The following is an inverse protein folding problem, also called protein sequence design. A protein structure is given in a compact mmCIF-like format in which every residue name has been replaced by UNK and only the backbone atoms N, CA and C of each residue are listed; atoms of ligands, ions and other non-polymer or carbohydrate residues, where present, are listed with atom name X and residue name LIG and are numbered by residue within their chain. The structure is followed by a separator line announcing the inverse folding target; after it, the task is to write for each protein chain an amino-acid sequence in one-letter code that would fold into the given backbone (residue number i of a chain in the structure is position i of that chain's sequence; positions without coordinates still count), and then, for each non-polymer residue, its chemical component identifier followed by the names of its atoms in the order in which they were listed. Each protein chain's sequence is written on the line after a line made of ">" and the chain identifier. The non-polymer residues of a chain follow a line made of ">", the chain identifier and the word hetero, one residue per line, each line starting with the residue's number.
data_IF_329191863990
#
_entry.id   IF_329191863990
#
_cell.length_a   1.000
_cell.length_b   1.000
_cell.length_c   1.000
_cell.angle_alpha   90.00
_cell.angle_beta   90.00
_cell.angle_gamma   90.00
#
_symmetry.space_group_name_H-M   'P 1'
#
loop_
_entity.id
_entity.type
_entity.pdbx_description
1 polymer ?
#
# COMPACT_ATOMS: atom_id res chain seq x y z
N UNK A 1 2.27 21.41 4.96
CA UNK A 1 3.02 20.76 6.35
C UNK A 1 2.33 19.44 6.22
N UNK A 2 3.22 18.36 6.15
CA UNK A 2 3.47 16.78 5.83
C UNK A 2 2.12 16.38 6.35
N UNK A 3 2.26 16.75 7.56
CA UNK A 3 0.83 15.63 8.43
C UNK A 3 -0.74 16.23 7.37
N UNK A 4 -0.82 17.18 6.89
CA UNK A 4 -1.79 17.48 5.88
C UNK A 4 -1.87 16.76 4.90
N UNK A 5 -0.38 16.44 4.15
CA UNK A 5 -0.23 15.82 3.14
C UNK A 5 -0.80 14.03 3.12
N UNK A 6 -0.23 13.85 4.00
CA UNK A 6 -0.68 12.24 4.53
C UNK A 6 -1.78 12.62 5.09
N UNK A 7 -2.88 13.00 5.81
CA UNK A 7 -4.08 12.71 6.15
C UNK A 7 -5.37 12.83 4.80
N UNK A 8 -4.51 13.50 3.24
CA UNK A 8 -5.31 14.03 2.90
C UNK A 8 -5.28 12.97 1.82
N UNK A 9 -4.52 11.99 1.61
CA UNK A 9 -3.53 11.12 1.13
C UNK A 9 -4.55 10.05 1.88
N UNK A 10 -4.58 9.64 2.81
CA UNK A 10 -5.36 8.40 3.53
C UNK A 10 -6.55 8.71 3.04
N UNK A 11 -7.23 9.85 3.56
CA UNK A 11 -8.70 10.09 3.31
C UNK A 11 -9.59 9.77 1.64
N UNK A 12 -8.52 10.35 1.00
CA UNK A 12 -8.52 9.68 -0.76
C UNK A 12 -8.14 8.19 -1.26
N UNK A 13 -7.78 7.37 0.02
CA UNK A 13 -7.04 6.02 -0.45
C UNK A 13 -8.70 5.53 0.44
N UNK A 14 -9.33 5.95 0.73
CA UNK A 14 -10.38 5.48 1.44
C UNK A 14 -11.67 5.30 0.69
N UNK A 15 -11.56 6.40 -0.23
CA UNK A 15 -12.82 6.76 -1.31
C UNK A 15 -12.61 5.49 -2.71
N UNK A 16 -11.28 4.50 -2.36
CA UNK A 16 -11.20 4.32 -3.64
C UNK A 16 -10.94 2.81 -3.20
N UNK A 17 -10.63 2.23 -1.84
CA UNK A 17 -10.49 0.86 -1.50
C UNK A 17 -10.07 0.70 -0.01
N UNK A 18 -9.82 -0.86 0.27
CA UNK A 18 -9.48 -1.47 1.91
C UNK A 18 -7.67 -0.44 1.75
N UNK A 19 -7.56 0.16 2.64
CA UNK A 19 -6.18 0.41 3.22
C UNK A 19 -5.55 -0.25 3.80
N UNK A 20 -3.64 -0.44 3.38
CA UNK A 20 -3.04 -1.47 4.19
C UNK A 20 -2.06 -0.55 4.29
N UNK A 21 -1.71 -0.97 5.50
CA UNK A 21 0.12 -0.39 6.05
C UNK A 21 1.01 -1.58 6.37
N UNK A 22 1.80 -2.01 5.66
CA UNK A 22 3.02 -3.39 5.73
C UNK A 22 3.98 -2.21 6.37
N UNK A 23 4.84 -2.51 7.08
CA UNK A 23 5.88 -2.23 7.76
C UNK A 23 6.93 -3.52 7.65
N UNK A 24 8.16 -3.23 7.91
CA UNK A 24 9.19 -3.94 8.77
C UNK A 24 9.86 -3.50 10.10
N UNK A 25 8.58 -2.56 10.68
CA UNK A 25 9.07 -2.07 12.29
C UNK A 25 8.43 -2.48 12.58
N UNK A 26 8.52 -2.66 14.10
CA UNK A 26 8.08 -3.71 15.03
C UNK A 26 5.86 -3.31 15.09
N UNK A 27 5.36 -4.29 16.02
CA UNK A 27 3.67 -3.92 15.61
C UNK A 27 3.99 -2.59 17.34
N UNK A 28 2.90 -1.86 16.68
CA UNK A 28 2.67 -0.36 17.30
C UNK A 28 4.01 0.63 16.84
N UNK A 29 4.59 0.00 15.69
CA UNK A 29 6.04 1.71 15.29
C UNK A 29 4.63 2.44 14.60
N UNK A 30 3.93 2.23 14.13
CA UNK A 30 3.11 3.49 12.85
C UNK A 30 2.42 4.22 14.15
N UNK A 31 1.56 3.42 14.81
CA UNK A 31 0.54 4.15 15.83
C UNK A 31 1.74 5.17 16.86
N UNK A 32 2.91 4.58 17.57
CA UNK A 32 3.44 5.56 18.17
C UNK A 32 4.23 6.52 17.32
N UNK A 33 5.08 6.39 16.02
CA UNK A 33 5.27 7.59 15.33
C UNK A 33 4.38 8.06 14.72
N UNK A 34 2.99 7.72 14.91
CA UNK A 34 2.06 8.59 13.96
C UNK A 34 1.41 9.86 15.54
N UNK A 35 1.23 9.13 16.62
CA UNK A 35 1.31 9.80 18.07
C UNK A 35 2.40 10.70 17.72
N UNK A 36 3.36 10.76 17.69
CA UNK A 36 4.50 11.79 17.94
C UNK A 36 5.09 12.94 16.92
N UNK A 37 4.54 12.08 15.90
CA UNK A 37 5.14 13.38 14.92
C UNK A 37 4.23 13.90 13.86
N UNK A 38 2.56 12.95 13.57
CA UNK A 38 1.66 13.23 12.83
C UNK A 38 0.32 13.12 13.82
N UNK A 39 -0.01 13.79 14.61
CA UNK A 39 -1.09 13.28 15.79
C UNK A 39 -2.60 13.29 14.96
N UNK A 40 -2.63 13.87 13.92
CA UNK A 40 -4.14 14.13 13.30
C UNK A 40 -3.98 12.64 12.75
N UNK A 41 -3.17 12.11 12.09
CA UNK A 41 -3.09 10.86 11.36
C UNK A 41 -3.40 9.74 12.41
N UNK A 42 -3.86 9.52 13.31
CA UNK A 42 -3.98 8.60 14.38
C UNK A 42 -5.36 8.72 14.40
N UNK A 43 -6.25 9.50 14.09
CA UNK A 43 -8.14 9.67 13.76
C UNK A 43 -8.21 8.66 12.94
N UNK A 44 -7.37 8.39 12.03
CA UNK A 44 -7.72 7.17 10.53
C UNK A 44 -7.07 6.15 10.90
N UNK A 45 -5.78 6.26 11.89
CA UNK A 45 -5.50 4.12 11.61
C UNK A 45 -6.21 3.44 11.90
N UNK A 46 -7.81 3.72 12.85
CA UNK A 46 -8.56 2.56 13.17
C UNK A 46 -9.37 2.03 11.99
N UNK A 47 -9.51 2.73 10.61
CA UNK A 47 -9.88 2.73 8.88
C UNK A 47 -8.44 1.48 8.38
N UNK A 48 -7.06 1.72 8.82
CA UNK A 48 -6.18 1.10 7.92
C UNK A 48 -5.73 -0.30 8.50
N UNK A 49 -6.11 -1.53 7.85
CA UNK A 49 -5.00 -2.61 7.94
C UNK A 49 -3.67 -2.33 8.22
N UNK A 50 -3.62 -2.46 9.52
CA UNK A 50 -1.87 -2.24 10.09
C UNK A 50 -1.12 -3.42 10.46
N UNK A 51 -0.44 -4.03 9.40
CA UNK A 51 0.36 -5.11 9.31
C UNK A 51 2.28 -4.69 9.66
N UNK A 52 2.51 -5.45 11.10
CA UNK A 52 4.30 -5.41 11.36
C UNK A 52 4.42 -6.66 10.50
N UNK A 53 4.89 -6.50 9.13
CA UNK A 53 5.43 -8.14 8.18
C UNK A 53 6.49 -8.35 9.46
N UNK A 54 7.77 -7.44 9.68
CA UNK A 54 8.68 -7.72 10.79
C UNK A 54 8.19 -9.17 11.96
N UNK A 55 7.48 -8.01 12.47
CA UNK A 55 6.72 -8.97 14.07
C UNK A 55 6.02 -10.48 13.66
N UNK A 56 5.62 -10.47 12.54
CA UNK A 56 4.58 -11.19 12.53
C UNK A 56 5.74 -12.71 11.25
N UNK A 57 6.65 -12.33 10.73
CA UNK A 57 7.39 -13.09 10.00
C UNK A 57 8.35 -13.11 10.16
N UNK A 58 9.27 -12.51 10.79
CA UNK A 58 10.84 -13.10 11.53
C UNK A 58 11.10 -14.10 11.83
N UNK A 59 10.05 -14.72 12.92
CA UNK A 59 10.66 -16.09 13.60
C UNK A 59 10.55 -17.25 12.36
N UNK A 60 9.85 -17.30 11.09
CA UNK A 60 9.48 -17.97 10.22
C UNK A 60 11.20 -17.82 9.26
N UNK A 61 10.80 -16.98 9.10
CA UNK A 61 11.65 -15.95 7.71
C UNK A 61 13.43 -15.13 8.19
N UNK A 62 14.22 -16.29 8.95
CA UNK A 62 14.93 -14.80 9.75
C UNK A 62 15.81 -14.61 8.41
N UNK A 63 16.62 -12.89 8.87
CA UNK A 63 17.13 -12.26 8.13
C UNK A 63 16.46 -12.09 6.66
N UNK A 64 15.46 -11.97 6.29
CA UNK A 64 14.80 -11.91 5.10
C UNK A 64 13.55 -10.89 5.08
N UNK A 65 14.17 -9.40 5.52
CA UNK A 65 13.08 -9.04 5.21
C UNK A 65 12.40 -8.14 3.83
N UNK A 66 12.63 -8.63 2.83
CA UNK A 66 12.36 -8.75 1.39
C UNK A 66 10.70 -10.12 1.95
N UNK A 67 11.31 -11.36 2.19
CA UNK A 67 10.19 -12.31 2.57
C UNK A 67 8.80 -11.71 3.21
N UNK A 68 9.14 -11.05 4.40
CA UNK A 68 8.40 -10.64 5.25
C UNK A 68 7.36 -9.92 4.94
N UNK A 69 7.86 -9.16 3.47
CA UNK A 69 6.65 -8.25 3.07
C UNK A 69 5.92 -9.03 1.72
N UNK A 70 6.58 -10.22 1.14
CA UNK A 70 6.07 -11.25 0.56
C UNK A 70 5.10 -11.34 1.55
N UNK A 71 5.04 -12.27 2.13
CA UNK A 71 4.30 -13.24 3.34
C UNK A 71 3.10 -12.18 3.67
N UNK A 72 3.30 -11.09 4.31
CA UNK A 72 2.66 -9.72 4.54
C UNK A 72 1.60 -9.80 3.49
N UNK A 73 1.88 -9.46 2.30
CA UNK A 73 1.00 -8.96 1.15
C UNK A 73 0.16 -10.02 0.89
N UNK A 74 0.76 -11.18 0.80
CA UNK A 74 -0.14 -12.73 0.59
C UNK A 74 -1.30 -12.56 1.77
N UNK A 75 -0.67 -12.63 2.54
CA UNK A 75 -1.47 -13.01 3.91
C UNK A 75 -2.94 -11.80 3.39
N UNK A 76 -2.83 -10.52 3.51
CA UNK A 76 -3.76 -9.00 3.08
C UNK A 76 -4.45 -9.28 2.00
N UNK A 77 -3.69 -10.21 0.77
CA UNK A 77 -4.56 -10.61 -0.85
C UNK A 77 -5.64 -12.03 0.35
N UNK A 78 -5.37 -12.44 0.51
CA UNK A 78 -6.36 -13.95 1.12
C UNK A 78 -7.32 -13.28 2.01
N UNK A 79 -6.94 -12.81 2.92
CA UNK A 79 -8.32 -12.23 3.55
C UNK A 79 -8.87 -10.62 3.12
N UNK A 80 -8.62 -10.09 2.27
CA UNK A 80 -9.50 -8.86 1.42
C UNK A 80 -9.82 -9.65 0.43
N UNK A 81 -9.38 -11.28 -0.50
CA UNK A 81 -10.53 -11.38 -1.91
C UNK A 81 -10.79 -12.76 -1.04
N UNK A 82 -10.09 -13.62 -0.71
CA UNK A 82 -11.08 -15.16 -0.20
C UNK A 82 -12.09 -14.41 0.57
N UNK A 83 -12.31 -14.14 1.18
CA UNK A 83 -13.45 -14.31 2.28
C UNK A 83 -14.42 -13.33 1.49
N UNK A 84 -14.28 -12.44 0.69
CA UNK A 84 -15.49 -12.11 -0.20
C UNK A 84 -15.89 -13.25 -1.24
N UNK A 85 -15.22 -13.69 -1.84
CA UNK A 85 -15.33 -15.17 -2.53
C UNK A 85 -16.60 -15.93 -1.47
N UNK A 86 -16.48 -16.67 -0.79
CA UNK A 86 -17.35 -17.19 -0.05
C UNK A 86 -18.91 -16.30 -0.15
N UNK A 87 -19.10 -15.13 0.03
CA UNK A 87 -20.39 -14.53 0.79
C UNK A 87 -21.52 -14.44 -0.95
N UNK A 88 -20.38 -14.58 -1.88
CA UNK A 88 -20.96 -14.11 -2.80
C UNK A 88 -21.07 -15.63 -4.36
N UNK A 89 -21.05 -16.71 -3.39
CA UNK A 89 -20.92 -18.18 -4.37
C UNK A 89 -22.28 -18.59 -4.90
N UNK A 90 -23.24 -17.39 -4.49
CA UNK A 90 -24.30 -18.22 -4.85
C UNK A 90 -25.24 -18.11 -6.13
N UNK A 91 -24.62 -17.03 -7.00
CA UNK A 91 -25.20 -16.57 -8.00
C UNK A 91 -24.52 -17.17 -9.10
N UNK A 92 -25.29 -18.00 -9.93
CA UNK A 92 -24.81 -18.91 -11.36
C UNK A 92 -23.86 -18.38 -12.35
N UNK A 93 -23.77 -17.05 -12.65
CA UNK A 93 -23.72 -16.15 -13.87
C UNK A 93 -22.67 -15.09 -13.44
N UNK A 94 -21.18 -15.41 -12.72
CA UNK A 94 -20.52 -13.78 -12.56
C UNK A 94 -19.68 -13.47 -13.88
N UNK A 95 -19.58 -12.65 -14.42
CA UNK A 95 -18.53 -11.78 -14.96
C UNK A 95 -17.22 -12.03 -13.90
N UNK A 96 -15.96 -12.17 -14.85
CA UNK A 96 -15.05 -11.60 -13.53
C UNK A 96 -14.58 -10.66 -13.40
N UNK A 97 -14.69 -10.37 -12.27
CA UNK A 97 -14.34 -8.55 -11.90
C UNK A 97 -12.93 -8.58 -11.35
N UNK A 98 -12.31 -7.27 -12.62
CA UNK A 98 -11.16 -7.13 -13.04
C UNK A 98 -10.70 -6.17 -11.41
N UNK A 99 -9.64 -6.64 -10.72
CA UNK A 99 -9.10 -6.29 -9.45
C UNK A 99 -8.07 -4.89 -9.17
N UNK A 100 -7.61 -4.07 -8.36
CA UNK A 100 -6.76 -3.48 -8.89
C UNK A 100 -6.27 -3.64 -7.26
N UNK A 101 -4.59 -3.89 -7.44
CA UNK A 101 -3.77 -4.18 -6.25
C UNK A 101 -2.64 -3.18 -6.24
N UNK A 102 -2.79 -2.22 -5.82
CA UNK A 102 -2.16 -0.72 -5.74
C UNK A 102 -0.85 -0.61 -4.46
N UNK A 103 0.43 -0.59 -5.24
CA UNK A 103 1.05 -0.51 -3.89
C UNK A 103 2.21 0.78 -3.96
N UNK A 104 2.07 1.79 -2.89
CA UNK A 104 2.99 2.81 -2.48
C UNK A 104 4.30 2.67 -1.51
N UNK A 105 5.39 2.63 -2.08
CA UNK A 105 6.47 2.34 -1.21
C UNK A 105 7.95 2.74 -1.61
N UNK A 106 8.89 3.29 -1.02
CA UNK A 106 9.97 4.00 -1.21
C UNK A 106 11.36 2.81 -1.63
N UNK A 107 11.01 1.34 -1.16
CA UNK A 107 11.79 0.53 -1.66
C UNK A 107 11.61 -0.43 -2.56
N UNK A 108 12.53 -1.42 -3.01
CA UNK A 108 12.27 -2.06 -4.16
C UNK A 108 11.44 -3.16 -3.45
N UNK A 109 11.62 -3.61 -1.87
CA UNK A 109 10.88 -4.65 -1.34
C UNK A 109 9.72 -4.29 -2.09
N UNK A 110 8.20 -3.30 -1.56
CA UNK A 110 7.48 -3.50 -1.69
C UNK A 110 6.98 -3.82 -3.14
N UNK A 111 7.73 -3.13 -4.07
CA UNK A 111 7.18 -3.34 -5.59
C UNK A 111 7.69 -4.55 -5.99
N UNK A 112 8.46 -5.44 -5.55
CA UNK A 112 8.97 -6.85 -5.75
C UNK A 112 8.07 -7.95 -5.06
N UNK A 113 7.56 -7.64 -4.06
CA UNK A 113 6.36 -7.95 -2.96
C UNK A 113 4.78 -7.91 -3.80
N UNK A 114 4.86 -7.00 -4.50
CA UNK A 114 3.19 -6.23 -5.15
C UNK A 114 3.33 -7.83 -6.07
N UNK A 115 4.54 -7.87 -7.46
CA UNK A 115 4.76 -8.49 -8.16
C UNK A 115 4.78 -9.95 -8.49
N UNK A 116 5.15 -10.15 -7.31
CA UNK A 116 4.99 -11.57 -6.40
C UNK A 116 4.26 -12.36 -6.07
N UNK A 117 2.88 -11.54 -5.77
CA UNK A 117 2.37 -11.84 -5.18
C UNK A 117 0.77 -11.88 -6.33
N UNK A 118 1.18 -10.81 -7.22
CA UNK A 118 -0.03 -11.10 -8.72
C UNK A 118 0.53 -11.43 -9.65
N UNK A 119 1.49 -12.45 -9.72
CA UNK A 119 1.99 -12.85 -10.98
C UNK A 119 1.17 -14.10 -11.48
N UNK A 120 0.20 -14.92 -10.41
CA UNK A 120 -0.54 -15.56 -10.99
C UNK A 120 -1.90 -15.25 -11.06
N UNK A 121 -2.33 -13.97 -10.80
CA UNK A 121 -3.64 -13.40 -11.24
C UNK A 121 -4.32 -12.83 -12.02
N UNK A 122 -5.24 -13.87 -12.65
CA UNK A 122 -5.34 -13.55 -14.03
C UNK A 122 -5.95 -11.99 -14.41
N UNK A 123 -6.75 -12.06 -12.81
CA UNK A 123 -8.02 -10.92 -13.16
C UNK A 123 -7.50 -9.36 -12.44
N UNK A 124 -6.24 -9.42 -12.15
CA UNK A 124 -5.79 -8.31 -11.27
C UNK A 124 -4.98 -7.31 -11.60
N UNK A 125 -4.87 -6.74 -11.79
CA UNK A 125 -4.03 -5.15 -12.21
C UNK A 125 -3.36 -4.97 -10.88
N UNK A 126 -1.68 -5.35 -11.83
CA UNK A 126 -0.58 -5.29 -10.59
C UNK A 126 -0.13 -3.21 -10.78
N UNK A 127 -0.26 -2.31 -9.86
CA UNK A 127 0.27 -1.04 -9.85
C UNK A 127 1.33 -0.71 -8.96
N UNK A 128 1.97 -0.54 -9.10
CA UNK A 128 3.74 -0.36 -8.27
C UNK A 128 3.61 1.33 -8.60
N UNK A 129 3.63 2.02 -7.29
CA UNK A 129 4.65 3.53 -7.51
C UNK A 129 5.30 3.95 -6.88
N UNK A 130 6.60 3.71 -6.84
CA UNK A 130 7.92 3.24 -6.39
C UNK A 130 8.36 4.89 -5.75
N UNK A 131 8.28 5.42 -4.45
CA UNK A 131 8.71 6.87 -3.91
C UNK A 131 10.27 7.41 -3.90
N UNK A 132 10.59 8.03 -3.91
CA UNK A 132 12.09 7.92 -3.86
C UNK A 132 12.50 7.77 -2.51
N UNK A 133 13.59 7.12 -2.15
CA UNK A 133 14.14 6.73 -1.14
C UNK A 133 15.16 8.37 -0.21
N UNK A 134 14.65 7.91 1.06
CA UNK A 134 15.27 8.93 2.00
C UNK A 134 14.68 10.56 1.64
N UNK A 135 14.05 11.06 1.20
CA UNK A 135 13.37 12.33 0.52
C UNK A 135 13.90 13.53 2.03
N UNK A 136 14.04 14.48 1.82
CA UNK A 136 13.94 15.69 2.74
C UNK A 136 12.26 15.72 2.94
N UNK A 137 11.89 16.24 4.12
CA UNK A 137 10.64 16.30 4.12
C UNK A 137 10.20 17.28 3.55
N UNK A 138 10.26 18.00 2.62
CA UNK A 138 9.86 18.97 1.36
C UNK A 138 9.78 18.00 0.64
N UNK A 139 10.55 17.26 0.02
CA UNK A 139 10.20 16.47 -1.16
C UNK A 139 9.39 15.30 -0.71
N UNK A 140 8.93 14.59 0.50
CA UNK A 140 8.43 14.04 0.96
C UNK A 140 6.58 14.25 0.70
N UNK A 141 6.72 15.96 1.43
CA UNK A 141 5.32 16.32 1.05
C UNK A 141 4.90 16.69 -0.26
N UNK A 142 6.09 16.73 -1.24
CA UNK A 142 5.51 16.93 -2.69
C UNK A 142 5.43 15.74 -3.26
N UNK A 143 6.19 14.46 -3.36
CA UNK A 143 5.76 13.24 -3.75
C UNK A 143 4.09 13.34 -3.07
N UNK A 144 3.80 13.38 -2.04
CA UNK A 144 2.50 12.71 -1.81
C UNK A 144 1.57 13.80 -2.06
N UNK A 145 1.85 15.30 -2.31
CA UNK A 145 0.75 16.07 -2.99
C UNK A 145 1.05 15.72 -4.48
N UNK A 146 1.66 15.17 -5.33
CA UNK A 146 1.51 14.46 -6.64
C UNK A 146 0.72 13.63 -6.55
N UNK A 147 0.94 12.22 -5.39
CA UNK A 147 0.24 11.26 -5.55
C UNK A 147 -1.18 11.25 -5.45
N UNK A 148 -1.19 12.51 -4.59
CA UNK A 148 -3.31 12.98 -4.42
C UNK A 148 -3.56 13.79 -5.51
N UNK A 149 -2.81 14.24 -5.90
CA UNK A 149 -3.04 14.92 -7.55
C UNK A 149 -3.85 13.71 -8.26
N UNK A 150 -2.52 12.94 -8.92
CA UNK A 150 -2.82 11.64 -9.56
C UNK A 150 -3.81 10.44 -9.10
N UNK A 151 -4.41 10.31 -7.89
CA UNK A 151 -4.70 9.20 -7.16
C UNK A 151 -5.61 8.40 -7.93
N UNK A 152 -6.79 9.17 -8.61
CA UNK A 152 -8.13 8.69 -9.11
C UNK A 152 -7.76 8.19 -10.43
N UNK A 153 -6.65 8.76 -11.16
CA UNK A 153 -6.06 8.30 -12.42
C UNK A 153 -5.64 6.45 -11.82
N UNK A 154 -4.36 6.74 -11.38
CA UNK A 154 -4.14 5.34 -10.90
C UNK A 154 -5.16 4.34 -10.48
N UNK A 155 -5.93 5.18 -9.51
CA UNK A 155 -7.00 3.51 -8.99
C UNK A 155 -7.73 3.04 -10.25
N UNK A 156 -8.11 4.25 -11.05
CA UNK A 156 -9.09 3.77 -12.40
C UNK A 156 -8.57 2.93 -13.47
N UNK A 157 -7.03 3.48 -13.83
CA UNK A 157 -6.69 3.25 -14.50
C UNK A 157 -6.66 2.03 -15.42
N UNK A 158 -6.71 1.11 -16.53
CA UNK A 158 -7.26 -0.09 -16.85
C UNK A 158 -5.86 -0.27 -17.31
N UNK A 159 -5.23 -0.82 -16.30
CA UNK A 159 -4.12 -1.82 -16.61
C UNK A 159 -3.07 -1.66 -15.84
N UNK A 160 -2.20 -2.49 -15.57
CA UNK A 160 -1.13 -2.65 -14.77
C UNK A 160 -0.03 -1.24 -14.82
N UNK A 161 0.56 -1.03 -13.92
CA UNK A 161 1.32 0.31 -13.61
C UNK A 161 2.05 -0.01 -12.91
N UNK A 162 3.86 0.37 -13.61
CA UNK A 162 5.31 0.42 -12.64
C UNK A 162 5.81 1.60 -12.91
N UNK A 163 5.60 2.37 -11.74
CA UNK A 163 6.09 4.08 -12.23
C UNK A 163 7.16 4.11 -10.92
N UNK A 164 7.84 4.90 -11.13
CA UNK A 164 9.11 5.58 -9.86
C UNK A 164 8.95 6.74 -10.26
N UNK A 165 8.74 7.56 -8.86
CA UNK A 165 9.07 8.83 -8.91
C UNK A 165 10.48 9.31 -8.76
N UNK A 166 11.12 10.31 -9.04
CA UNK A 166 12.47 10.67 -9.40
C UNK A 166 12.45 11.81 -8.77
N UNK A 167 14.11 12.40 -8.16
CA UNK A 167 14.18 13.51 -7.34
C UNK A 167 13.57 14.89 -8.30
N UNK A 168 14.08 15.23 -9.52
CA UNK A 168 13.94 15.85 -10.80
C UNK A 168 12.30 16.36 -10.41
N UNK A 169 11.21 15.45 -10.42
CA UNK A 169 9.68 15.92 -10.33
C UNK A 169 9.57 16.36 -9.18
N UNK A 170 10.39 16.50 -8.24
CA UNK A 170 10.24 17.11 -6.28
C UNK A 170 10.88 17.92 -6.55
N UNK A 171 12.09 18.74 -7.01
CA UNK A 171 12.62 19.92 -7.16
C UNK A 171 12.02 21.17 -7.43
N UNK A 172 10.94 21.30 -8.26
CA UNK A 172 10.11 22.21 -8.80
C UNK A 172 8.82 22.18 -8.25
#
# INVERSE_FOLDING_TARGET
>A
MLETAVVNLLSKAFLFGEVHLVTNGETGWVEMSAEKFLPRVCELLPRVNIVSARSTYQNRFPDSPETWKVEAFRNTLHESFDNKMEVESKCYNKSVQIRNLISFGDSMHERNALKHVTSDMSNTYCKSIKFVERPTLEQLERQLKIISGSFEYVCTHGGNLDLMLVVEMLCN
#
